data_IF_235021912422
#
_entry.id   IF_235021912422
#
_cell.length_a   1.000
_cell.length_b   1.000
_cell.length_c   1.000
_cell.angle_alpha   90.00
_cell.angle_beta   90.00
_cell.angle_gamma   90.00
#
_symmetry.space_group_name_H-M   'P 1'
#
loop_
_entity.id
_entity.type
_entity.pdbx_description
1 polymer ?
#
# COMPACT_ATOMS: atom_id res chain seq x y z
N UNK A 1 33.76 -38.05 -6.40
CA UNK A 1 34.11 -36.90 -7.10
C UNK A 1 33.06 -36.42 -8.26
N UNK A 2 31.95 -35.76 -7.94
CA UNK A 2 31.00 -35.51 -8.89
C UNK A 2 31.89 -33.85 -9.72
N UNK A 3 31.82 -33.85 -10.81
CA UNK A 3 32.21 -32.61 -11.24
C UNK A 3 30.40 -31.70 -11.44
N UNK A 4 30.62 -30.38 -10.93
CA UNK A 4 29.68 -29.69 -10.57
C UNK A 4 29.20 -28.92 -12.18
N UNK A 5 28.22 -29.33 -12.80
CA UNK A 5 28.08 -28.63 -14.17
C UNK A 5 27.58 -26.79 -14.15
N UNK A 6 28.13 -26.69 -12.97
CA UNK A 6 27.43 -25.07 -13.33
C UNK A 6 28.68 -24.24 -13.22
N UNK A 7 30.33 -24.69 -13.12
CA UNK A 7 31.55 -24.31 -13.41
C UNK A 7 31.38 -23.34 -15.08
N UNK A 8 31.29 -22.31 -14.95
CA UNK A 8 31.47 -21.69 -16.09
C UNK A 8 30.87 -20.66 -16.90
N UNK A 9 29.47 -20.36 -16.23
CA UNK A 9 28.81 -19.21 -17.07
C UNK A 9 28.62 -17.76 -15.96
N UNK A 10 30.01 -17.04 -16.08
CA UNK A 10 29.81 -16.10 -15.79
C UNK A 10 28.88 -14.77 -16.46
N UNK A 11 27.59 -14.71 -16.02
CA UNK A 11 27.14 -13.48 -16.87
C UNK A 11 27.94 -12.26 -16.80
N UNK A 12 28.81 -12.02 -18.04
CA UNK A 12 29.59 -10.26 -18.45
C UNK A 12 28.04 -9.77 -18.67
N UNK A 13 27.30 -9.09 -17.92
CA UNK A 13 26.67 -8.18 -18.43
C UNK A 13 27.02 -6.65 -17.92
N UNK A 14 27.06 -6.07 -19.30
CA UNK A 14 27.53 -5.18 -19.84
C UNK A 14 26.82 -4.13 -18.86
N UNK A 15 27.82 -3.13 -18.45
CA UNK A 15 26.84 -1.75 -17.37
C UNK A 15 25.51 -1.50 -18.73
N UNK A 16 26.64 -0.92 -19.59
CA UNK A 16 24.67 -0.43 -20.13
C UNK A 16 23.69 -1.07 -20.41
N UNK A 17 23.97 -2.44 -20.31
CA UNK A 17 22.63 -3.54 -21.04
C UNK A 17 22.42 -3.73 -19.30
N UNK A 18 22.51 -3.56 -18.10
CA UNK A 18 22.24 -3.47 -17.07
C UNK A 18 21.41 -1.72 -16.39
N UNK A 19 21.76 -1.09 -16.90
CA UNK A 19 21.42 0.28 -16.71
C UNK A 19 20.59 0.46 -17.54
N UNK A 20 20.13 -0.36 -19.00
CA UNK A 20 18.87 -0.76 -19.61
C UNK A 20 18.04 -1.51 -19.25
N UNK A 21 18.24 -2.24 -18.53
CA UNK A 21 17.60 -3.12 -18.02
C UNK A 21 16.59 -2.67 -16.78
N UNK A 22 17.22 -1.79 -16.02
CA UNK A 22 17.08 -1.78 -14.86
C UNK A 22 16.31 -0.19 -14.76
N UNK A 23 16.84 0.26 -16.20
CA UNK A 23 15.75 1.67 -15.80
C UNK A 23 14.17 0.93 -16.92
N UNK A 24 14.19 0.28 -17.79
CA UNK A 24 13.14 0.01 -18.23
C UNK A 24 12.15 -0.43 -17.04
N UNK A 25 12.85 -1.56 -16.51
CA UNK A 25 11.96 -2.12 -15.42
C UNK A 25 11.30 -1.09 -14.13
N UNK A 26 12.03 -0.20 -14.24
CA UNK A 26 11.61 0.69 -12.64
C UNK A 26 10.74 1.64 -13.69
N UNK A 27 10.47 1.86 -15.16
CA UNK A 27 9.49 2.71 -15.83
C UNK A 27 8.12 2.03 -15.99
N UNK A 28 8.62 0.69 -15.98
CA UNK A 28 7.00 -0.44 -16.12
C UNK A 28 6.45 -0.36 -15.09
N UNK A 29 7.49 -0.52 -13.71
CA UNK A 29 6.80 -0.60 -12.19
C UNK A 29 5.63 0.60 -11.68
N UNK A 30 6.01 2.22 -12.30
CA UNK A 30 5.48 3.59 -12.13
C UNK A 30 4.96 3.66 -13.04
N UNK A 31 4.73 3.03 -14.08
CA UNK A 31 3.55 3.46 -15.53
C UNK A 31 2.75 2.44 -15.60
N UNK A 32 2.38 1.36 -14.76
CA UNK A 32 1.29 0.03 -13.79
C UNK A 32 0.70 1.07 -13.05
N UNK A 33 0.03 2.36 -13.59
CA UNK A 33 -0.76 2.65 -12.35
C UNK A 33 -1.87 2.22 -11.31
N UNK A 34 -1.84 2.20 -9.70
CA UNK A 34 -2.20 1.88 -8.73
C UNK A 34 -3.73 2.47 -9.11
N UNK A 35 -4.86 1.48 -9.66
CA UNK A 35 -6.08 2.36 -9.77
C UNK A 35 -6.27 1.22 -7.91
N UNK A 36 -6.72 2.41 -7.39
CA UNK A 36 -7.00 2.34 -5.65
C UNK A 36 -8.31 2.15 -5.59
N UNK A 37 -9.13 0.71 -5.94
CA UNK A 37 -10.43 1.19 -5.31
C UNK A 37 -10.77 1.32 -4.28
N UNK A 38 -12.21 2.28 -4.36
CA UNK A 38 -12.46 2.96 -3.11
C UNK A 38 -13.56 1.79 -2.51
N UNK A 39 -12.56 1.06 -1.25
CA UNK A 39 -13.54 -0.18 -0.88
C UNK A 39 -13.63 0.79 0.67
N UNK A 40 -14.69 0.17 1.32
CA UNK A 40 -14.23 0.49 2.80
C UNK A 40 -13.57 -0.49 3.58
N UNK A 41 -12.86 -0.53 4.66
CA UNK A 41 -11.69 -1.74 5.35
C UNK A 41 -12.07 -1.67 6.74
N UNK A 42 -12.27 -3.16 6.83
CA UNK A 42 -12.06 -3.34 8.38
C UNK A 42 -11.70 -2.68 9.54
N UNK A 43 -12.38 -2.06 10.32
CA UNK A 43 -11.67 -1.29 11.77
C UNK A 43 -11.37 -1.93 12.46
N UNK A 44 -10.05 -0.98 13.17
CA UNK A 44 -9.15 -2.00 13.98
C UNK A 44 -9.38 -1.52 15.45
N UNK A 45 -9.98 -2.18 15.96
CA UNK A 45 -10.38 -1.87 17.80
C UNK A 45 -8.83 -1.51 18.16
N UNK A 46 -8.82 -0.58 19.08
CA UNK A 46 -7.68 0.40 19.85
C UNK A 46 -6.46 0.57 18.83
N UNK A 47 -6.42 0.43 17.44
CA UNK A 47 -5.03 1.23 16.23
C UNK A 47 -5.63 1.61 15.85
N UNK A 48 -6.80 1.81 15.03
CA UNK A 48 -7.51 2.63 14.04
C UNK A 48 -7.39 4.06 14.78
N UNK A 49 -7.12 5.28 14.40
CA UNK A 49 -7.63 6.47 14.94
C UNK A 49 -8.52 7.13 14.20
N UNK A 50 -9.26 7.81 15.02
CA UNK A 50 -10.15 9.04 14.81
C UNK A 50 -9.22 10.14 14.71
N UNK A 51 -9.42 11.34 13.00
CA UNK A 51 -8.52 12.03 12.85
C UNK A 51 -9.27 13.46 13.57
N UNK A 52 -10.77 13.25 14.00
CA UNK A 52 -11.58 14.54 14.88
C UNK A 52 -10.88 14.59 16.09
N UNK A 53 -11.17 13.46 17.12
CA UNK A 53 -11.00 13.84 18.11
C UNK A 53 -9.74 12.64 18.95
N UNK A 54 -9.13 12.58 17.76
CA UNK A 54 -7.61 11.72 18.21
C UNK A 54 -7.30 10.80 18.88
N UNK A 55 -8.43 10.11 19.39
CA UNK A 55 -8.77 8.80 20.11
C UNK A 55 -8.36 7.43 19.19
N UNK A 56 -8.01 6.50 19.30
CA UNK A 56 -8.94 5.27 18.67
C UNK A 56 -10.13 4.95 19.10
N UNK A 57 -10.19 4.03 18.16
CA UNK A 57 -11.70 2.97 17.79
C UNK A 57 -11.87 2.24 18.94
N UNK A 58 -12.53 2.70 19.86
CA UNK A 58 -13.40 2.15 20.99
C UNK A 58 -14.57 0.83 20.76
N UNK A 59 -15.15 0.98 19.89
CA UNK A 59 -16.18 -0.12 19.69
C UNK A 59 -16.61 0.06 18.07
N UNK A 60 -16.21 -1.10 17.48
CA UNK A 60 -16.55 -1.22 16.10
C UNK A 60 -18.00 -1.29 15.82
N UNK A 61 -18.64 -1.01 16.48
CA UNK A 61 -20.45 -1.35 16.20
C UNK A 61 -20.62 0.16 15.88
N UNK A 62 -19.74 1.30 16.37
CA UNK A 62 -20.82 2.27 16.29
C UNK A 62 -19.40 3.36 15.32
N UNK A 63 -18.32 2.68 14.58
CA UNK A 63 -17.00 3.16 14.04
C UNK A 63 -18.15 3.89 12.50
N UNK A 64 -17.26 4.84 12.11
CA UNK A 64 -18.12 5.53 10.64
C UNK A 64 -16.42 5.65 9.83
N UNK A 65 -16.97 5.15 8.24
CA UNK A 65 -15.58 5.44 7.97
C UNK A 65 -16.11 6.86 6.41
N UNK A 66 -14.67 7.35 6.38
CA UNK A 66 -15.21 8.03 5.11
C UNK A 66 -14.13 7.15 3.90
N UNK A 67 -14.84 7.28 2.67
CA UNK A 67 -13.89 6.12 1.72
C UNK A 67 -13.85 7.39 0.65
N UNK A 68 -12.85 8.12 0.03
CA UNK A 68 -12.38 9.29 -0.99
C UNK A 68 -12.39 8.22 -2.51
N UNK A 69 -12.85 9.29 -2.82
CA UNK A 69 -12.77 8.47 -4.88
C UNK A 69 -11.52 8.46 -5.03
N UNK A 70 -10.22 8.85 -4.31
CA UNK A 70 -8.94 8.03 -4.61
C UNK A 70 -8.37 7.26 -3.79
N UNK A 71 -9.39 6.54 -3.52
CA UNK A 71 -9.56 5.08 -2.60
C UNK A 71 -8.87 5.46 -1.08
N UNK A 72 -8.76 6.85 -0.36
CA UNK A 72 -8.13 6.85 1.01
C UNK A 72 -9.62 6.67 1.60
N UNK A 73 -8.98 5.35 2.85
CA UNK A 73 -10.07 5.16 4.36
C UNK A 73 -9.69 5.81 5.58
N UNK A 74 -10.49 6.93 5.64
CA UNK A 74 -10.19 7.56 7.37
C UNK A 74 -11.54 6.93 8.08
N UNK A 75 -10.95 6.32 9.12
CA UNK A 75 -11.74 5.81 10.11
C UNK A 75 -12.31 6.64 11.32
N UNK A 76 -12.93 6.58 11.92
CA UNK A 76 -13.72 7.43 12.94
C UNK A 76 -14.27 6.48 14.31
N UNK A 77 -14.64 7.19 15.17
CA UNK A 77 -14.38 6.63 16.83
C UNK A 77 -16.19 6.12 16.62
N UNK A 78 -16.52 7.33 15.82
CA UNK A 78 -18.11 7.31 15.90
C UNK A 78 -18.78 8.01 14.41
N UNK A 79 -20.25 7.93 14.70
CA UNK A 79 -20.87 8.88 13.13
C UNK A 79 -20.90 10.21 13.32
N UNK A 80 -21.09 10.61 14.41
CA UNK A 80 -20.83 12.03 15.17
C UNK A 80 -19.94 12.85 15.10
N UNK A 81 -18.22 11.81 15.02
CA UNK A 81 -17.23 12.40 14.75
C UNK A 81 -16.74 12.98 13.19
N UNK A 82 -17.36 12.16 12.44
CA UNK A 82 -17.46 12.38 11.02
C UNK A 82 -18.36 13.46 10.68
N UNK A 83 -19.55 13.44 10.71
CA UNK A 83 -20.34 14.54 10.80
C UNK A 83 -19.86 15.64 11.13
N UNK A 84 -19.18 16.12 12.23
CA UNK A 84 -18.70 17.54 13.00
C UNK A 84 -17.57 17.76 11.78
N UNK A 85 -16.85 16.82 11.72
CA UNK A 85 -15.43 16.88 10.60
C UNK A 85 -15.73 17.11 9.15
N UNK A 86 -16.68 17.14 8.70
CA UNK A 86 -17.72 17.48 7.45
C UNK A 86 -18.26 18.79 7.41
#
# INVERSE_FOLDING_TARGET
MASDPWRGKSVTLERREFLRRSGVGLAALLLGGSAAWAEPREPRFGVDVCPYCNMTVVDLRFTAQLVTPTGLVHQYDAIECLADHL
#
